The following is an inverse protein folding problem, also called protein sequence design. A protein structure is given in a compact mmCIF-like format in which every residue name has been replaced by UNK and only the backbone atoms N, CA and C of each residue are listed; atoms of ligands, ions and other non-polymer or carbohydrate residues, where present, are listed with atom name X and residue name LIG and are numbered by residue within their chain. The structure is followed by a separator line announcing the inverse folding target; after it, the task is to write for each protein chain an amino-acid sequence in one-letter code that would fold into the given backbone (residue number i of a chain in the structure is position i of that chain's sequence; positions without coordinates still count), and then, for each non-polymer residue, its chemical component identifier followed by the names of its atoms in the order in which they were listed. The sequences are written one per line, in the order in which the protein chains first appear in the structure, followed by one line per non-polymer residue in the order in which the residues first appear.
data_IF_260006084935
#
_entry.id   IF_260006084935
#
_cell.length_a   1.000
_cell.length_b   1.000
_cell.length_c   1.000
_cell.angle_alpha   90.00
_cell.angle_beta   90.00
_cell.angle_gamma   90.00
#
_symmetry.space_group_name_H-M   'P 1'
#
loop_
_entity.id
_entity.type
_entity.pdbx_description
1 polymer ?
#
# COMPACT_ATOMS: atom_id res chain seq x y z
N UNK A 1 -0.93 26.69 -14.64
CA UNK A 1 -2.16 26.30 -14.19
C UNK A 1 -2.27 27.67 -13.02
N UNK A 2 -3.10 27.91 -13.31
CA UNK A 2 -3.54 29.40 -12.00
C UNK A 2 -4.04 28.56 -10.79
N UNK A 3 -4.31 29.36 -9.67
CA UNK A 3 -4.71 28.36 -7.94
C UNK A 3 -5.87 28.58 -8.14
N UNK A 4 -7.15 28.94 -9.48
CA UNK A 4 -8.06 29.01 -9.34
C UNK A 4 -8.86 27.65 -10.23
N UNK A 5 -7.63 27.32 -10.79
CA UNK A 5 -7.96 25.42 -11.69
C UNK A 5 -7.96 24.39 -10.54
N UNK A 6 -7.22 24.48 -9.31
CA UNK A 6 -7.04 23.88 -8.69
C UNK A 6 -8.39 23.00 -8.07
N UNK A 7 -8.98 21.57 -8.15
CA UNK A 7 -9.82 21.40 -7.47
C UNK A 7 -9.82 21.20 -6.32
N UNK A 8 -10.58 21.28 -5.23
CA UNK A 8 -10.52 20.69 -3.78
C UNK A 8 -10.81 19.54 -3.89
N UNK A 9 -9.59 18.32 -3.71
CA UNK A 9 -10.09 16.66 -3.50
C UNK A 9 -9.60 16.57 -1.76
N UNK A 10 -10.03 15.27 -1.73
CA UNK A 10 -10.24 14.68 -0.39
C UNK A 10 -9.79 12.95 -1.09
N UNK A 11 -8.93 12.40 -0.82
CA UNK A 11 -8.66 11.19 -0.99
C UNK A 11 -8.89 10.66 0.28
N UNK A 12 -9.17 9.04 0.31
CA UNK A 12 -8.76 8.38 1.71
C UNK A 12 -8.35 6.61 0.89
N UNK A 13 -7.06 6.21 1.39
CA UNK A 13 -6.35 4.75 1.17
C UNK A 13 -6.51 3.99 2.36
N UNK A 14 -6.92 3.05 1.99
CA UNK A 14 -7.27 2.25 2.98
C UNK A 14 -5.45 1.70 3.85
N UNK A 15 -5.45 1.39 5.11
CA UNK A 15 -4.34 0.20 5.09
C UNK A 15 -4.78 -1.17 5.17
N UNK A 16 -3.88 -1.87 5.88
CA UNK A 16 -3.85 -3.13 6.56
C UNK A 16 -3.65 -3.51 7.50
N UNK A 17 -4.12 -5.10 8.07
CA UNK A 17 -3.62 -5.84 9.19
C UNK A 17 -2.54 -6.77 9.23
N UNK A 18 -1.48 -6.04 8.59
CA UNK A 18 -0.61 -7.83 8.18
C UNK A 18 -0.65 -8.07 6.57
N UNK A 19 -0.18 -9.17 5.96
CA UNK A 19 -0.31 -10.20 4.96
C UNK A 19 -0.99 -11.43 5.15
N UNK A 20 -2.19 -11.84 4.46
CA UNK A 20 -2.38 -12.66 3.94
C UNK A 20 -1.84 -13.84 3.78
N UNK A 21 -0.92 -13.42 2.78
CA UNK A 21 0.29 -14.17 2.22
C UNK A 21 1.44 -13.49 2.17
N UNK A 22 2.70 -14.05 2.34
CA UNK A 22 3.83 -13.19 1.98
C UNK A 22 5.22 -14.38 1.69
N UNK A 23 5.70 -13.92 0.83
CA UNK A 23 7.20 -14.98 0.35
C UNK A 23 7.59 -15.02 -0.34
N UNK A 24 8.07 -15.63 -1.11
CA UNK A 24 8.96 -15.98 -2.41
C UNK A 24 8.42 -17.23 -3.24
N UNK A 25 7.65 -16.85 -4.22
CA UNK A 25 7.19 -17.92 -5.33
C UNK A 25 7.95 -18.12 -6.88
N UNK A 26 8.15 -18.72 -7.27
CA UNK A 26 8.41 -18.81 -9.20
C UNK A 26 9.75 -17.96 -9.42
N UNK A 27 10.95 -17.85 -8.42
CA UNK A 27 11.74 -17.02 -8.08
C UNK A 27 11.55 -15.68 -8.13
N UNK A 28 10.50 -15.22 -7.56
CA UNK A 28 10.29 -13.50 -6.93
C UNK A 28 9.15 -13.45 -5.55
N UNK A 29 9.74 -12.11 -5.40
CA UNK A 29 9.02 -12.22 -3.97
C UNK A 29 7.48 -11.55 -4.02
N UNK A 30 6.17 -11.55 -3.00
CA UNK A 30 5.38 -11.76 -3.64
C UNK A 30 4.71 -11.58 -2.21
N UNK A 31 3.34 -10.69 -2.22
CA UNK A 31 2.95 -10.22 -0.90
C UNK A 31 1.28 -10.90 -1.35
N UNK A 32 0.34 -10.40 -0.57
CA UNK A 32 -1.28 -10.68 -0.55
C UNK A 32 -1.77 -9.87 0.67
N UNK A 33 -2.07 -8.53 0.18
CA UNK A 33 -2.27 -7.86 0.87
C UNK A 33 -3.80 -7.51 1.61
N UNK A 34 -4.44 -7.61 2.67
CA UNK A 34 -6.16 -7.39 2.41
C UNK A 34 -6.36 -5.81 3.04
N UNK A 35 -6.87 -5.19 1.87
CA UNK A 35 -7.35 -3.69 3.31
C UNK A 35 -8.16 -4.03 3.66
N UNK A 36 -7.99 -2.68 4.98
CA UNK A 36 -9.15 -3.09 6.39
C UNK A 36 -10.16 -1.34 6.17
N UNK A 37 -10.63 -1.21 7.15
CA UNK A 37 -11.92 0.12 7.43
C UNK A 37 -11.27 0.97 8.25
N UNK A 38 -9.31 0.78 7.66
CA UNK A 38 -8.80 2.26 8.50
C UNK A 38 -8.24 2.98 7.55
N UNK A 39 -7.73 4.61 7.78
CA UNK A 39 -7.77 4.66 6.28
C UNK A 39 -6.54 6.24 6.37
N UNK A 40 -5.70 6.36 5.55
CA UNK A 40 -4.78 7.26 5.14
C UNK A 40 -5.72 8.70 4.55
N UNK A 41 -6.14 9.72 5.16
CA UNK A 41 -7.00 10.56 4.59
C UNK A 41 -6.08 11.95 3.95
N UNK A 42 -6.17 12.23 2.74
CA UNK A 42 -5.05 13.31 2.40
C UNK A 42 -6.18 14.15 1.71
N UNK A 43 -6.30 15.85 2.04
CA UNK A 43 -6.64 16.92 1.59
C UNK A 43 -6.10 17.77 0.26
N UNK A 44 -6.18 18.16 -0.22
CA UNK A 44 -5.53 18.89 -1.49
C UNK A 44 -6.49 19.82 -1.95
N UNK A 45 -6.07 21.56 -1.54
CA UNK A 45 -6.55 22.81 -2.08
C UNK A 45 -5.79 23.61 -2.06
N UNK A 46 -6.36 24.78 -2.93
CA UNK A 46 -5.94 26.22 -2.66
C UNK A 46 -5.43 26.80 -1.90
N UNK A 47 -6.69 26.58 -0.93
CA UNK A 47 -6.93 27.14 0.58
C UNK A 47 -5.99 26.98 1.56
N UNK A 48 -4.93 25.97 1.67
CA UNK A 48 -4.37 25.05 2.34
C UNK A 48 -3.01 25.26 2.14
N UNK A 49 -1.97 25.70 3.28
CA UNK A 49 -0.75 25.93 2.95
C UNK A 49 0.50 25.12 3.43
N UNK A 50 1.13 24.63 2.30
CA UNK A 50 2.08 24.01 2.61
C UNK A 50 1.63 22.24 2.75
N UNK A 51 2.62 21.82 2.75
CA UNK A 51 2.60 20.08 3.12
C UNK A 51 2.63 19.74 4.53
N UNK A 52 1.55 19.56 5.08
CA UNK A 52 1.24 19.50 6.61
C UNK A 52 1.07 17.70 6.98
N UNK A 53 1.80 17.14 7.65
CA UNK A 53 1.37 15.81 8.14
C UNK A 53 2.08 14.78 7.02
N UNK A 54 2.61 15.09 6.12
CA UNK A 54 3.17 14.39 4.80
C UNK A 54 4.74 13.79 5.60
N UNK A 55 5.06 12.72 5.45
CA UNK A 55 5.77 11.78 5.76
C UNK A 55 7.38 11.98 4.67
N UNK A 56 8.71 11.45 5.40
CA UNK A 56 9.40 11.67 4.15
C UNK A 56 9.29 10.75 2.69
N UNK A 57 8.88 9.66 2.91
CA UNK A 57 8.52 8.64 1.67
C UNK A 57 7.50 9.15 0.83
N UNK A 58 6.30 9.42 1.86
CA UNK A 58 5.30 10.44 0.67
C UNK A 58 5.76 12.16 0.11
N UNK A 59 6.16 12.54 0.63
CA UNK A 59 7.21 13.67 0.35
C UNK A 59 8.14 13.49 -0.79
N UNK A 60 8.84 12.48 -0.87
CA UNK A 60 9.72 11.60 -1.98
C UNK A 60 8.91 11.11 -2.91
N UNK A 61 7.73 10.53 -2.48
CA UNK A 61 6.78 10.05 -3.87
C UNK A 61 6.50 11.40 -4.69
N UNK A 62 5.98 12.20 -4.08
CA UNK A 62 5.51 13.33 -4.59
C UNK A 62 5.92 14.15 -5.21
N UNK A 63 7.73 14.44 -5.15
CA UNK A 63 8.88 14.97 -5.86
C UNK A 63 8.64 14.00 -7.07
N UNK A 64 9.14 12.95 -7.18
CA UNK A 64 9.19 12.01 -8.14
C UNK A 64 7.95 12.11 -9.26
N UNK A 65 6.52 12.20 -8.59
CA UNK A 65 5.15 12.59 -9.68
C UNK A 65 5.94 14.24 -10.37
N UNK A 66 6.15 15.21 -9.12
CA UNK A 66 6.09 16.89 -9.85
C UNK A 66 6.94 16.73 -10.79
N UNK A 67 8.40 15.93 -10.66
CA UNK A 67 9.65 16.03 -11.64
C UNK A 67 8.74 15.23 -12.91
N UNK A 68 8.36 14.67 -12.86
CA UNK A 68 7.58 13.44 -14.36
C UNK A 68 6.98 14.10 -14.94
N UNK A 69 5.97 15.31 -14.38
CA UNK A 69 5.16 16.02 -14.75
C UNK A 69 5.49 17.25 -15.29
N UNK A 70 6.32 17.37 -15.02
CA UNK A 70 7.53 19.30 -15.31
C UNK A 70 6.63 19.95 -14.30
N UNK A 71 5.97 20.19 -13.11
CA UNK A 71 5.64 20.98 -12.52
C UNK A 71 6.59 21.26 -11.21
N UNK A 72 7.52 22.28 -11.16
CA UNK A 72 8.29 23.10 -10.32
C UNK A 72 7.18 23.29 -9.04
N UNK A 73 5.82 23.88 -8.70
CA UNK A 73 5.76 24.28 -7.69
C UNK A 73 4.26 23.73 -7.60
N UNK A 74 4.03 23.14 -6.55
CA UNK A 74 2.39 22.58 -6.29
C UNK A 74 1.66 24.06 -6.09
N UNK A 75 0.67 24.26 -6.86
CA UNK A 75 -0.28 25.74 -6.97
C UNK A 75 -0.93 25.50 -5.58
N UNK A 76 -1.10 24.56 -4.68
CA UNK A 76 -1.98 24.29 -3.93
C UNK A 76 -1.58 23.74 -2.44
N UNK A 77 -1.68 23.29 -1.10
CA UNK A 77 -1.23 23.18 -0.11
C UNK A 77 -2.01 21.80 0.15
N UNK A 78 -1.43 20.79 0.89
CA UNK A 78 -2.02 19.74 1.42
C UNK A 78 -1.90 19.17 2.53
N UNK A 79 -2.60 18.60 3.16
CA UNK A 79 -2.62 17.88 4.40
C UNK A 79 -3.38 16.97 4.81
N UNK A 80 -2.72 15.97 5.44
CA UNK A 80 -2.26 13.94 5.19
C UNK A 80 -2.88 14.02 7.02
N UNK A 81 -3.61 13.08 7.54
CA UNK A 81 -4.06 12.16 8.82
C UNK A 81 -4.46 11.47 8.37
N UNK A 82 -3.78 10.17 9.28
CA UNK A 82 -3.84 9.04 9.22
C UNK A 82 -4.39 7.75 10.68
N UNK A 83 -5.21 7.10 10.16
CA UNK A 83 -5.54 6.44 11.37
C UNK A 83 -4.93 5.33 11.74
N UNK A 84 -4.33 4.90 10.92
CA UNK A 84 -2.93 3.98 10.77
C UNK A 84 -1.60 4.14 11.85
N UNK A 85 -1.66 3.25 12.61
CA UNK A 85 -0.60 3.49 13.66
C UNK A 85 1.00 2.88 12.96
N UNK A 86 1.90 3.24 12.35
CA UNK A 86 3.29 3.43 12.37
C UNK A 86 3.53 2.37 12.54
N UNK A 87 4.78 1.29 12.28
CA UNK A 87 5.55 0.84 12.31
C UNK A 87 4.52 -0.76 13.32
N UNK A 88 3.32 -0.45 13.04
CA UNK A 88 2.50 -1.83 13.09
C UNK A 88 2.43 -2.96 11.89
N UNK A 89 2.73 -2.60 11.02
CA UNK A 89 2.53 -3.80 9.98
C UNK A 89 1.49 -3.37 9.21
N UNK A 90 0.50 -1.85 8.93
CA UNK A 90 -0.11 -1.96 8.45
C UNK A 90 -0.84 -0.59 7.69
N UNK A 91 0.46 -1.16 6.24
CA UNK A 91 0.56 -0.88 5.63
C UNK A 91 0.94 0.86 5.46
N UNK A 92 1.13 1.73 6.68
CA UNK A 92 0.79 3.10 6.56
C UNK A 92 1.59 3.70 5.90
N UNK A 93 2.92 3.51 5.77
CA UNK A 93 3.65 4.02 4.15
C UNK A 93 2.95 3.87 3.19
N UNK A 94 2.58 2.60 2.70
CA UNK A 94 2.06 2.59 1.76
C UNK A 94 0.86 3.26 1.46
N UNK A 95 0.02 3.77 1.92
CA UNK A 95 -1.42 4.06 2.44
C UNK A 95 -0.89 5.87 2.26
N UNK A 96 0.06 6.69 2.97
CA UNK A 96 0.24 7.35 2.84
C UNK A 96 1.16 7.82 1.72
N UNK A 97 1.58 6.93 1.08
CA UNK A 97 2.59 7.38 -0.90
C UNK A 97 1.34 7.38 -1.77
N UNK A 98 0.82 6.62 -1.84
CA UNK A 98 -0.94 6.61 -2.17
C UNK A 98 -1.63 7.67 -2.07
N UNK A 99 -2.06 7.79 -1.08
CA UNK A 99 -3.20 9.13 -0.77
C UNK A 99 -2.80 10.47 -1.30
N UNK A 100 -1.47 10.59 -1.32
CA UNK A 100 -0.35 12.13 -1.52
C UNK A 100 -0.40 12.24 -2.91
N UNK A 101 0.15 10.90 -3.65
CA UNK A 101 0.46 10.70 -5.18
C UNK A 101 -1.32 10.96 -6.19
N UNK A 102 -2.65 10.46 -5.32
CA UNK A 102 -4.01 10.17 -5.64
C UNK A 102 -4.15 11.75 -5.85
N UNK A 103 -4.68 12.85 -4.75
CA UNK A 103 -4.77 13.65 -3.99
C UNK A 103 -4.07 15.13 -5.35
N UNK A 104 -2.86 14.65 -5.17
CA UNK A 104 -2.06 15.57 -5.99
C UNK A 104 -2.71 15.59 -7.54
N UNK A 105 -2.30 14.48 -8.35
CA UNK A 105 -2.52 13.78 -9.62
C UNK A 105 -4.32 14.80 -9.91
N UNK A 106 -4.84 14.23 -8.83
CA UNK A 106 -6.43 14.76 -9.20
C UNK A 106 -6.38 16.41 -8.83
N UNK A 107 -6.28 16.58 -8.05
CA UNK A 107 -5.90 18.35 -7.97
C UNK A 107 -5.54 19.35 -9.18
N UNK A 108 -4.22 18.51 -9.75
CA UNK A 108 -3.75 18.66 -10.94
C UNK A 108 -4.71 18.20 -12.27
N UNK A 109 -5.75 17.76 -11.80
CA UNK A 109 -6.68 17.38 -13.01
C UNK A 109 -6.10 16.22 -14.01
N UNK A 110 -5.45 15.92 -13.24
CA UNK A 110 -4.89 14.48 -14.15
C UNK A 110 -4.71 13.47 -12.45
N UNK A 111 -5.83 12.49 -13.11
CA UNK A 111 -6.16 11.33 -12.62
C UNK A 111 -5.06 9.80 -12.71
N UNK A 112 -4.47 10.06 -11.61
CA UNK A 112 -3.62 8.48 -11.91
C UNK A 112 -4.33 7.38 -11.35
N UNK A 113 -4.39 6.21 -12.52
CA UNK A 113 -4.62 5.31 -12.33
C UNK A 113 -3.92 4.26 -11.28
N UNK A 114 -4.41 3.17 -10.66
CA UNK A 114 -3.65 2.20 -9.87
C UNK A 114 -2.65 1.84 -10.25
N UNK A 115 -2.17 1.25 -11.40
CA UNK A 115 -0.53 1.15 -11.63
C UNK A 115 0.10 2.39 -11.76
N UNK A 116 -0.01 3.48 -12.41
CA UNK A 116 0.76 4.22 -12.31
C UNK A 116 0.99 4.72 -10.86
N UNK A 117 0.07 5.05 -9.86
CA UNK A 117 0.80 4.90 -8.27
C UNK A 117 1.37 4.31 -8.08
N UNK A 118 1.19 2.99 -8.15
CA UNK A 118 2.08 1.54 -7.91
C UNK A 118 3.79 2.05 -8.71
N UNK A 119 3.90 2.01 -9.68
CA UNK A 119 4.93 2.25 -10.27
C UNK A 119 5.55 3.20 -9.50
N UNK A 120 5.02 4.54 -9.04
CA UNK A 120 5.64 5.41 -8.60
C UNK A 120 5.95 5.09 -6.89
N UNK A 121 5.27 4.08 -6.03
CA UNK A 121 5.25 3.91 -5.23
C UNK A 121 6.97 3.16 -5.24
N UNK A 122 6.72 1.77 -5.71
CA UNK A 122 8.03 1.06 -5.63
C UNK A 122 9.08 1.84 -5.45
N UNK A 123 9.21 2.93 -6.56
CA UNK A 123 10.59 4.01 -6.67
C UNK A 123 10.83 4.17 -5.35
N UNK A 124 10.03 4.23 -4.10
CA UNK A 124 9.84 5.28 -3.04
C UNK A 124 10.58 3.83 -1.90
N UNK A 125 9.70 2.97 -1.88
CA UNK A 125 10.29 1.34 -0.86
C UNK A 125 9.13 0.60 -1.75
N UNK A 126 9.50 -0.98 -1.36
CA UNK A 126 8.65 -2.08 -1.37
C UNK A 126 7.14 -1.65 -0.70
N UNK A 127 6.28 -1.83 -1.62
CA UNK A 127 4.56 -1.26 -1.38
C UNK A 127 3.97 -2.40 -0.89
N UNK A 128 2.93 -2.15 -0.32
CA UNK A 128 1.54 -2.72 -0.18
C UNK A 128 0.25 -2.44 -1.47
N UNK A 129 -0.03 -3.54 -1.80
CA UNK A 129 -1.32 -3.44 -2.69
C UNK A 129 -2.64 -2.54 -2.32
N UNK A 130 -2.29 -2.48 -1.07
CA UNK A 130 -4.24 -1.24 -0.16
C UNK A 130 -4.65 -0.71 -1.07
N UNK A 131 -4.69 0.14 -2.25
CA UNK A 131 -5.01 0.60 -2.93
C UNK A 131 -4.86 0.61 -4.29
N UNK A 132 -4.47 -0.69 -4.56
CA UNK A 132 -5.45 -1.56 -5.82
C UNK A 132 -7.07 -1.95 -5.73
N UNK A 133 -7.57 -2.11 -6.59
CA UNK A 133 -9.04 -2.43 -7.06
C UNK A 133 -9.16 -4.44 -5.91
N UNK A 134 -9.84 -4.43 -5.25
CA UNK A 134 -9.56 -6.06 -4.28
C UNK A 134 -8.44 -6.37 -3.57
N UNK A 135 -8.52 -7.53 -3.69
CA UNK A 135 -7.22 -8.42 -3.06
C UNK A 135 -6.75 -8.52 -4.26
N UNK A 136 -5.40 -8.42 -3.86
CA UNK A 136 -4.41 -8.36 -5.00
C UNK A 136 -3.01 -9.28 -4.61
N UNK A 137 -2.45 -10.26 -5.47
CA UNK A 137 -1.14 -11.15 -5.17
C UNK A 137 0.08 -9.90 -6.29
N UNK A 138 0.63 -9.07 -5.42
CA UNK A 138 2.15 -8.59 -5.62
C UNK A 138 3.12 -8.67 -5.80
N UNK A 139 4.09 -8.50 -6.92
CA UNK A 139 5.57 -8.50 -6.31
C UNK A 139 5.99 -7.36 -5.72
N UNK A 140 6.49 -6.88 -4.52
CA UNK A 140 6.09 -5.53 -3.87
C UNK A 140 7.37 -4.90 -4.07
N UNK A 141 8.43 -5.21 -4.77
CA UNK A 141 9.36 -4.66 -4.96
C UNK A 141 9.60 -4.30 -6.77
N UNK A 142 8.76 -5.10 -7.21
CA UNK A 142 8.75 -4.29 -8.94
C UNK A 142 7.16 -3.71 -9.04
N UNK A 143 6.20 -3.64 -8.02
CA UNK A 143 4.72 -3.31 -8.66
C UNK A 143 4.58 -4.28 -9.28
N UNK A 144 4.74 -5.52 -10.05
CA UNK A 144 3.98 -6.28 -10.78
C UNK A 144 3.02 -6.84 -10.23
N UNK A 145 1.53 -6.73 -10.44
CA UNK A 145 0.65 -7.66 -10.16
C UNK A 145 0.59 -8.56 -10.77
N UNK A 146 0.75 -10.30 -9.67
CA UNK A 146 1.03 -11.51 -10.60
C UNK A 146 -0.84 -11.99 -10.64
N UNK A 147 -1.78 -11.86 -9.72
CA UNK A 147 -3.02 -12.65 -9.04
C UNK A 147 -3.87 -11.19 -8.78
N UNK A 148 -4.99 -11.04 -9.31
CA UNK A 148 -6.32 -10.22 -8.55
C UNK A 148 -7.38 -11.21 -8.22
N UNK A 149 -8.11 -10.86 -7.00
CA UNK A 149 -9.20 -11.78 -6.55
C UNK A 149 -10.08 -11.20 -6.17
N UNK A 150 -10.74 -10.96 -7.31
CA UNK A 150 -12.26 -9.98 -7.63
C UNK A 150 -13.51 -10.72 -6.88
N UNK A 151 -13.98 -11.71 -6.12
CA UNK A 151 -14.55 -12.48 -5.63
C UNK A 151 -14.40 -12.54 -4.46
N UNK A 152 -13.58 -12.14 -3.92
CA UNK A 152 -13.40 -12.08 -2.04
C UNK A 152 -14.32 -11.19 -1.59
N UNK A 153 -14.95 -11.80 -0.89
CA UNK A 153 -15.79 -10.83 0.39
C UNK A 153 -14.55 -10.62 1.52
N UNK A 154 -14.66 -8.59 1.52
CA UNK A 154 -13.64 -8.60 2.48
C UNK A 154 -14.01 -9.70 4.27
N UNK A 155 -13.32 -10.29 4.85
CA UNK A 155 -13.68 -10.84 6.09
C UNK A 155 -13.84 -9.85 6.90
N UNK A 156 -14.30 -10.17 7.97
CA UNK A 156 -13.93 -9.44 9.25
C UNK A 156 -12.90 -9.88 10.04
N UNK A 157 -12.22 -9.01 10.35
CA UNK A 157 -11.17 -8.93 10.91
C UNK A 157 -11.25 -8.12 12.82
N UNK A 158 -10.28 -9.06 13.60
CA UNK A 158 -10.11 -8.66 14.79
C UNK A 158 -8.84 -8.62 14.63
N UNK A 159 -8.30 -7.16 15.35
CA UNK A 159 -6.75 -6.40 15.09
C UNK A 159 -6.17 -6.47 16.47
N UNK A 160 -5.23 -7.24 16.86
CA UNK A 160 -4.66 -6.98 18.14
C UNK A 160 -3.18 -6.59 18.43
N UNK A 161 -3.30 -5.57 18.88
CA UNK A 161 -2.00 -4.87 19.43
C UNK A 161 -0.77 -5.49 20.27
N UNK A 162 -0.06 -6.35 19.84
CA UNK A 162 0.94 -7.38 20.64
C UNK A 162 2.21 -5.90 21.56
N UNK A 163 2.25 -5.28 20.96
CA UNK A 163 3.52 -4.13 21.32
C UNK A 163 4.76 -3.89 20.18
N UNK A 164 5.62 -2.98 20.80
CA UNK A 164 6.09 -3.55 19.58
C UNK A 164 6.17 -2.51 18.40
N UNK A 165 7.54 -2.49 16.97
CA UNK A 165 7.36 -1.78 16.21
C UNK A 165 8.46 -2.68 15.54
N UNK A 166 7.81 -2.78 14.05
CA UNK A 166 8.37 -3.59 13.35
C UNK A 166 9.38 -2.30 11.82
N UNK A 167 10.16 -2.95 11.75
CA UNK A 167 11.07 -2.14 10.65
C UNK A 167 11.02 -3.03 9.57
N UNK A 168 10.21 -2.57 8.47
CA UNK A 168 9.65 -2.97 7.38
C UNK A 168 11.03 -3.62 6.50
N UNK A 169 12.16 -2.54 6.43
CA UNK A 169 13.06 -2.37 5.51
C UNK A 169 14.01 -3.60 6.21
N UNK A 170 13.99 -3.84 7.09
CA UNK A 170 15.02 -5.20 7.82
C UNK A 170 14.18 -6.89 7.47
N UNK A 171 12.84 -6.46 7.71
CA UNK A 171 12.22 -7.50 7.55
C UNK A 171 12.37 -8.46 5.75
N UNK A 172 12.19 -7.10 5.01
CA UNK A 172 12.44 -7.69 3.38
C UNK A 172 13.89 -8.40 2.99
N UNK A 173 14.31 -7.53 4.05
CA UNK A 173 16.10 -7.93 3.64
C UNK A 173 16.86 -9.50 4.06
N UNK A 174 15.74 -9.57 5.33
CA UNK A 174 16.19 -11.29 5.66
C UNK A 174 15.44 -12.15 4.75
N UNK A 175 14.24 -11.70 4.53
CA UNK A 175 13.29 -12.67 3.86
C UNK A 175 13.72 -13.19 2.21
N UNK A 176 14.77 -12.65 1.59
CA UNK A 176 15.19 -12.41 0.22
C UNK A 176 15.58 -14.19 0.22
N UNK A 177 14.95 -14.82 -0.63
CA UNK A 177 15.74 -15.53 -1.62
C UNK A 177 15.57 -17.55 -1.16
N UNK A 178 14.50 -17.49 -0.32
CA UNK A 178 13.87 -19.20 -0.25
C UNK A 178 12.67 -19.27 -0.23
N UNK A 179 12.40 -20.07 -1.89
CA UNK A 179 11.57 -20.99 -1.88
C UNK A 179 11.48 -22.07 -1.48
N UNK A 180 10.97 -21.65 -0.16
CA UNK A 180 11.26 -23.16 0.83
C UNK A 180 9.65 -23.94 1.03
N UNK A 181 8.71 -23.00 0.49
CA UNK A 181 6.94 -23.40 0.58
C UNK A 181 6.45 -23.77 -0.67
N UNK A 182 5.39 -24.74 -0.48
CA UNK A 182 4.67 -24.91 -1.99
C UNK A 182 3.49 -23.96 -1.62
N UNK A 183 4.12 -22.20 -2.29
CA UNK A 183 2.93 -21.27 -2.32
C UNK A 183 1.49 -21.66 -3.07
N UNK A 184 1.65 -22.33 -4.26
CA UNK A 184 0.56 -22.58 -4.72
C UNK A 184 -0.43 -23.12 -4.55
N UNK A 185 -0.47 -23.72 -3.52
CA UNK A 185 -1.92 -24.50 -2.96
C UNK A 185 -2.49 -23.51 -2.49
N UNK A 186 -1.54 -22.54 -1.41
CA UNK A 186 -2.27 -21.36 -0.61
C UNK A 186 -2.72 -20.13 -1.40
N UNK A 187 -2.01 -19.81 -2.64
CA UNK A 187 -2.60 -19.00 -3.35
C UNK A 187 -3.52 -19.17 -3.87
N UNK A 188 -3.90 -20.30 -4.55
CA UNK A 188 -5.33 -20.79 -4.91
C UNK A 188 -5.93 -21.15 -4.01
N UNK A 189 -5.93 -21.40 -2.80
CA UNK A 189 -7.03 -21.52 -1.59
C UNK A 189 -8.02 -19.75 -1.58
N UNK A 190 -7.01 -19.06 -1.62
CA UNK A 190 -7.64 -17.41 -1.64
C UNK A 190 -8.87 -17.38 -1.84
N UNK A 191 -8.79 -17.96 -3.77
CA UNK A 191 -10.31 -17.82 -4.06
C UNK A 191 -11.18 -18.60 -3.97
N UNK A 192 -11.15 -19.39 -3.06
CA UNK A 192 -12.79 -20.38 -2.45
C UNK A 192 -13.00 -20.11 -1.01
N UNK A 193 -13.53 -18.94 -0.82
CA UNK A 193 -14.48 -18.01 0.43
C UNK A 193 -13.43 -18.12 1.97
N UNK A 194 -13.89 -17.40 2.17
CA UNK A 194 -13.02 -17.13 4.03
C UNK A 194 -12.57 -18.15 4.51
N UNK A 195 -13.51 -19.22 4.51
CA UNK A 195 -12.28 -20.40 5.84
C UNK A 195 -10.93 -20.45 4.60
N UNK A 196 -10.81 -21.02 3.49
CA UNK A 196 -10.19 -21.06 2.85
C UNK A 196 -8.78 -20.31 3.12
N UNK A 197 -9.45 -18.71 2.87
CA UNK A 197 -9.09 -17.84 2.79
C UNK A 197 -7.94 -17.54 4.59
N UNK A 198 -8.77 -17.97 5.56
CA UNK A 198 -8.22 -18.28 7.02
C UNK A 198 -7.29 -18.72 7.32
N UNK A 199 -7.18 -20.47 6.77
CA UNK A 199 -6.56 -21.25 6.79
C UNK A 199 -5.12 -20.98 5.87
N UNK A 200 -5.47 -20.58 4.35
CA UNK A 200 -3.72 -19.91 4.18
C UNK A 200 -3.51 -19.10 4.66
N UNK A 201 -3.46 -18.20 5.22
CA UNK A 201 -3.52 -17.20 6.04
C UNK A 201 -2.49 -17.87 7.37
N UNK A 202 -3.17 -18.57 8.00
CA UNK A 202 -2.53 -19.03 9.07
C UNK A 202 -1.26 -20.14 8.68
N UNK A 203 -1.46 -20.75 7.81
CA UNK A 203 -0.44 -21.58 6.87
C UNK A 203 1.02 -20.56 6.55
N UNK A 204 0.79 -19.60 6.14
CA UNK A 204 1.77 -18.08 5.69
C UNK A 204 2.02 -18.08 6.80
N UNK A 205 1.24 -17.52 8.05
CA UNK A 205 1.96 -17.05 9.11
C UNK A 205 2.82 -18.31 9.91
N UNK A 206 2.27 -19.34 9.76
CA UNK A 206 3.36 -20.55 10.55
C UNK A 206 4.93 -20.67 9.99
N UNK A 207 4.37 -20.58 8.47
CA UNK A 207 5.52 -20.63 7.62
C UNK A 207 6.97 -19.48 7.88
N UNK A 208 6.08 -18.09 8.22
CA UNK A 208 6.95 -17.01 8.35
C UNK A 208 7.25 -16.67 10.02
N UNK A 209 6.67 -17.56 10.28
CA UNK A 209 7.36 -17.50 11.99
C UNK A 209 8.83 -17.82 12.59
N UNK A 210 9.19 -19.15 11.22
CA UNK A 210 10.52 -19.23 11.34
C UNK A 210 11.53 -18.59 10.67
N UNK A 211 11.28 -17.56 10.06
CA UNK A 211 12.38 -16.47 9.46
C UNK A 211 12.17 -15.31 10.43
N UNK A 212 11.33 -14.98 11.42
CA UNK A 212 11.50 -13.63 12.06
C UNK A 212 11.44 -14.05 13.63
#
# INVERSE_FOLDING_TARGET
MRATDVKEVTVRVPGSCGELLQGWHGGEPFLVTCPIARYTTVRASATLQGLVGLGEKSRRALQLYLRGAGIEKLPFGMRLTSELPRGKGMASSSADIAAVLAAASHALGQLLAPEALLRLAVQVEPTDAVFMPGIVCLNQVTGRVQRTYHSLSYPQLTIFDTGGTVDTAACHAEAMGQEAHPWEPLLTALAQGERRLAEAATQSARWNQAVL
#
